data_IF_507147003210
#
_entry.id   IF_507147003210
#
_cell.length_a   1.000
_cell.length_b   1.000
_cell.length_c   1.000
_cell.angle_alpha   90.00
_cell.angle_beta   90.00
_cell.angle_gamma   90.00
#
_symmetry.space_group_name_H-M   'P 1'
#
loop_
_entity.id
_entity.type
_entity.pdbx_description
1 polymer ?
#
# COMPACT_ATOMS: atom_id res chain seq x y z
N UNK A 1 10.32 20.32 21.71
CA UNK A 1 9.10 20.25 21.12
C UNK A 1 8.72 19.39 19.87
N UNK A 2 8.77 17.74 20.11
CA UNK A 2 9.17 16.82 19.24
C UNK A 2 7.47 16.93 18.16
N UNK A 3 7.59 17.50 16.88
CA UNK A 3 6.11 17.01 16.03
C UNK A 3 6.04 15.89 15.48
N UNK A 4 5.67 14.98 15.30
CA UNK A 4 5.31 14.02 14.55
C UNK A 4 5.98 13.96 13.03
N UNK A 5 7.02 13.28 12.56
CA UNK A 5 7.36 12.97 11.58
C UNK A 5 6.75 12.91 10.70
N UNK A 6 6.52 12.62 9.36
CA UNK A 6 5.99 12.27 7.60
C UNK A 6 5.72 11.00 7.80
N UNK A 7 4.36 10.52 8.06
CA UNK A 7 4.03 9.47 8.16
C UNK A 7 3.65 8.50 6.76
N UNK A 8 3.98 7.40 6.27
CA UNK A 8 3.73 6.94 5.14
C UNK A 8 2.71 5.20 6.02
N UNK A 9 1.80 5.15 5.16
CA UNK A 9 0.60 4.59 5.68
C UNK A 9 0.51 3.21 4.34
N UNK A 10 0.16 1.72 4.69
CA UNK A 10 -0.80 1.17 4.05
C UNK A 10 -2.00 1.00 4.56
N UNK A 11 -3.00 1.19 3.62
CA UNK A 11 -4.25 1.95 3.85
C UNK A 11 -5.05 0.75 4.70
N UNK A 12 -4.81 -0.76 4.69
CA UNK A 12 -5.90 -1.53 5.81
C UNK A 12 -5.65 -1.41 7.15
N UNK A 13 -4.87 -0.55 7.57
CA UNK A 13 -4.67 -0.36 8.83
C UNK A 13 -5.39 1.40 9.01
N UNK A 14 -5.38 2.21 8.26
CA UNK A 14 -5.52 3.55 8.23
C UNK A 14 -7.22 3.27 8.01
N UNK A 15 -7.93 4.48 8.87
CA UNK A 15 -9.46 5.48 9.06
C UNK A 15 -8.93 6.26 7.33
N UNK A 16 -9.26 6.68 6.01
CA UNK A 16 -9.11 7.55 5.54
C UNK A 16 -9.93 8.87 5.88
N UNK A 17 -11.26 8.80 6.69
CA UNK A 17 -12.26 9.59 6.83
C UNK A 17 -11.35 10.71 7.96
N UNK A 18 -11.06 9.79 9.19
CA UNK A 18 -9.99 10.03 10.11
C UNK A 18 -9.00 10.67 9.69
N UNK A 19 -7.83 10.03 8.79
CA UNK A 19 -7.27 10.70 8.28
C UNK A 19 -7.31 12.27 7.67
N UNK A 20 -8.46 11.85 6.93
CA UNK A 20 -8.68 13.50 6.07
C UNK A 20 -8.90 14.75 7.35
N UNK A 21 -9.59 14.11 8.46
CA UNK A 21 -9.83 15.32 9.34
C UNK A 21 -8.34 15.84 10.03
N UNK A 22 -7.86 14.55 10.49
CA UNK A 22 -6.62 15.04 10.95
C UNK A 22 -5.02 15.72 9.95
N UNK A 23 -5.52 15.68 8.85
CA UNK A 23 -4.99 16.42 8.13
C UNK A 23 -5.39 17.89 7.82
N UNK A 24 -6.40 18.24 8.06
CA UNK A 24 -7.56 19.18 7.68
C UNK A 24 -7.34 19.81 8.89
N UNK A 25 -7.47 19.16 10.46
CA UNK A 25 -7.16 19.80 11.66
C UNK A 25 -5.63 20.12 11.89
N UNK A 26 -4.64 20.03 11.14
CA UNK A 26 -3.15 20.13 11.26
C UNK A 26 -2.50 18.93 12.44
N UNK A 27 -3.70 18.20 13.16
CA UNK A 27 -3.03 17.35 13.82
C UNK A 27 -2.32 16.24 13.33
N UNK A 28 -1.77 15.93 11.74
CA UNK A 28 -0.99 15.29 10.98
C UNK A 28 -0.63 16.60 10.05
N UNK A 29 0.55 16.87 9.95
CA UNK A 29 1.55 17.48 9.35
C UNK A 29 1.55 17.18 7.85
N UNK A 30 1.36 15.93 7.39
CA UNK A 30 1.81 15.88 5.82
C UNK A 30 1.46 13.81 6.31
N UNK A 31 0.60 13.63 5.05
CA UNK A 31 0.45 11.72 5.10
C UNK A 31 0.95 11.59 3.61
N UNK A 32 1.89 10.35 3.44
CA UNK A 32 1.82 9.64 1.95
C UNK A 32 1.56 8.44 1.51
N UNK A 33 0.38 8.33 1.14
CA UNK A 33 0.04 7.28 0.76
C UNK A 33 0.14 6.39 -0.85
N UNK A 34 0.97 5.08 -0.65
CA UNK A 34 0.68 4.71 -1.60
C UNK A 34 -0.68 3.52 -2.02
N UNK A 35 -1.31 3.29 -1.31
CA UNK A 35 -2.38 2.52 -1.48
C UNK A 35 -3.48 3.17 -0.82
N UNK A 36 -4.78 3.24 -1.34
CA UNK A 36 -6.06 3.43 -0.77
C UNK A 36 -7.11 2.89 -0.81
N UNK A 37 -8.60 3.51 -0.46
CA UNK A 37 -10.13 2.55 0.03
C UNK A 37 -11.08 3.26 -0.96
N UNK A 38 -11.22 3.31 -2.04
CA UNK A 38 -11.34 2.18 -3.05
C UNK A 38 -10.07 2.66 -3.86
N UNK A 39 -9.71 1.45 -4.74
CA UNK A 39 -8.66 2.01 -5.61
C UNK A 39 -9.50 1.61 -7.36
N UNK A 40 -8.98 2.83 -7.44
CA UNK A 40 -8.23 4.23 -7.82
C UNK A 40 -9.40 4.52 -6.88
N UNK A 41 -8.82 5.76 -6.18
CA UNK A 41 -9.60 6.54 -5.49
C UNK A 41 -10.62 7.05 -6.07
N UNK A 42 -11.60 8.08 -5.76
CA UNK A 42 -12.63 8.77 -6.90
C UNK A 42 -12.16 10.15 -6.98
N UNK A 43 -12.27 10.72 -8.26
CA UNK A 43 -11.35 12.22 -8.81
C UNK A 43 -12.19 13.36 -7.69
N UNK A 44 -13.28 13.13 -7.10
CA UNK A 44 -14.00 14.03 -5.68
C UNK A 44 -13.72 13.69 -4.67
N UNK A 45 -12.79 12.81 -4.60
CA UNK A 45 -12.08 12.28 -2.58
C UNK A 45 -11.48 13.53 -2.49
N UNK A 46 -11.83 13.93 -0.74
CA UNK A 46 -10.87 15.01 -0.39
C UNK A 46 -9.48 15.29 -0.26
N UNK A 47 -9.06 13.58 -0.19
CA UNK A 47 -7.35 13.50 -0.16
C UNK A 47 -6.59 13.96 -1.20
N UNK A 48 -7.39 14.20 -2.66
CA UNK A 48 -6.73 14.58 -3.85
C UNK A 48 -6.34 16.01 -3.76
N UNK A 49 -7.31 16.58 -2.72
CA UNK A 49 -7.44 18.40 -2.82
C UNK A 49 -6.65 18.49 -1.61
N UNK A 50 -6.04 18.15 -0.90
CA UNK A 50 -5.20 18.37 0.00
C UNK A 50 -3.71 18.44 -0.33
N UNK A 51 -3.01 19.55 0.21
CA UNK A 51 -2.05 20.25 -0.34
C UNK A 51 -0.58 19.34 0.70
N UNK A 52 -0.88 19.14 1.57
CA UNK A 52 -0.30 18.06 2.73
C UNK A 52 -0.43 16.14 2.56
N UNK A 53 -0.83 16.28 1.46
CA UNK A 53 -1.54 14.90 1.28
C UNK A 53 -0.56 14.50 -0.07
N UNK A 54 0.26 13.35 -0.28
CA UNK A 54 1.45 12.98 -1.31
C UNK A 54 0.41 11.24 -1.48
N UNK A 55 0.08 11.41 -3.02
CA UNK A 55 -1.05 10.17 -3.08
C UNK A 55 -0.08 9.58 -4.55
N UNK A 56 0.53 8.08 -4.21
CA UNK A 56 0.75 7.60 -5.37
C UNK A 56 0.06 6.48 -5.63
N UNK A 57 0.11 5.37 -7.04
CA UNK A 57 -1.59 4.73 -7.47
C UNK A 57 -0.64 3.25 -7.40
N UNK A 58 -0.39 2.77 -5.96
CA UNK A 58 -0.34 1.60 -5.72
C UNK A 58 1.38 1.17 -6.62
N UNK A 59 2.17 1.58 -6.28
CA UNK A 59 3.44 1.56 -7.19
C UNK A 59 4.96 1.07 -6.50
N UNK A 60 4.66 1.35 -5.30
CA UNK A 60 5.80 1.10 -4.59
C UNK A 60 6.44 -0.50 -4.62
N UNK A 61 6.03 -0.91 -5.05
CA UNK A 61 6.46 -2.18 -5.87
C UNK A 61 7.17 -2.93 -7.35
N UNK A 62 6.79 -1.35 -8.19
CA UNK A 62 6.55 -1.50 -9.38
C UNK A 62 8.12 -1.20 -9.95
N UNK A 63 9.15 -2.13 -9.56
CA UNK A 63 10.03 -2.15 -10.05
C UNK A 63 10.71 -3.53 -10.99
N UNK A 64 11.59 -2.83 -12.22
CA UNK A 64 11.72 -4.46 -12.95
C UNK A 64 12.28 -5.37 -12.37
N UNK A 65 13.06 -5.09 -11.46
CA UNK A 65 14.08 -6.20 -10.54
C UNK A 65 12.70 -6.86 -9.84
N UNK A 66 11.88 -5.96 -8.93
CA UNK A 66 10.93 -6.70 -8.11
C UNK A 66 9.85 -7.42 -8.79
N UNK A 67 9.51 -7.31 -10.18
CA UNK A 67 8.82 -7.99 -11.11
C UNK A 67 8.83 -9.17 -11.47
N UNK A 68 10.14 -9.05 -12.16
CA UNK A 68 10.88 -10.26 -12.42
C UNK A 68 11.09 -11.50 -11.38
N UNK A 69 11.24 -10.55 -9.97
CA UNK A 69 11.53 -11.82 -8.51
C UNK A 69 10.21 -12.05 -8.18
N UNK A 70 9.04 -11.66 -8.71
CA UNK A 70 7.71 -12.02 -8.03
C UNK A 70 7.24 -13.02 -9.09
N UNK A 71 7.45 -13.00 -10.42
CA UNK A 71 6.89 -14.17 -11.51
C UNK A 71 8.12 -15.08 -11.03
N UNK A 72 9.37 -14.77 -11.28
CA UNK A 72 10.04 -16.24 -10.81
C UNK A 72 9.35 -17.44 -9.67
N UNK A 73 9.51 -16.66 -8.46
CA UNK A 73 8.82 -16.72 -6.99
C UNK A 73 7.14 -17.78 -7.67
N UNK A 74 6.29 -16.82 -8.28
CA UNK A 74 5.22 -17.34 -8.66
C UNK A 74 5.62 -18.94 -9.62
N UNK A 75 6.47 -18.76 -10.40
CA UNK A 75 6.69 -19.85 -11.12
C UNK A 75 7.45 -20.93 -10.55
N UNK A 76 7.85 -21.14 -9.57
CA UNK A 76 8.53 -21.70 -8.75
C UNK A 76 7.14 -22.67 -7.92
N UNK A 77 6.63 -22.05 -7.34
CA UNK A 77 5.18 -22.08 -6.36
C UNK A 77 4.36 -22.92 -7.43
N UNK A 78 3.85 -22.65 -8.68
CA UNK A 78 3.23 -23.26 -9.68
C UNK A 78 3.92 -24.54 -9.53
N UNK A 79 5.10 -24.47 -10.51
CA UNK A 79 5.70 -25.74 -10.74
C UNK A 79 5.68 -26.75 -9.72
N UNK A 80 5.79 -26.39 -8.31
CA UNK A 80 5.73 -27.39 -6.94
C UNK A 80 4.48 -27.80 -6.96
N UNK A 81 3.61 -27.12 -6.40
CA UNK A 81 1.79 -27.35 -6.74
C UNK A 81 1.48 -28.62 -7.78
N UNK A 82 2.24 -27.76 -8.72
CA UNK A 82 1.44 -29.35 -9.86
C UNK A 82 2.75 -30.53 -9.87
N UNK A 83 3.45 -30.53 -9.46
CA UNK A 83 4.19 -31.65 -9.35
C UNK A 83 4.02 -32.40 -8.31
N UNK A 84 3.22 -31.96 -7.16
CA UNK A 84 2.80 -32.49 -5.82
C UNK A 84 3.88 -32.70 -4.87
N UNK A 85 4.75 -31.51 -5.19
CA UNK A 85 5.96 -31.17 -4.20
C UNK A 85 4.98 -30.22 -2.83
N UNK A 86 6.04 -30.04 -1.91
CA UNK A 86 6.00 -28.85 -1.14
C UNK A 86 6.49 -27.63 -1.63
N UNK A 87 5.17 -26.60 -1.32
CA UNK A 87 5.42 -25.40 -2.17
C UNK A 87 6.26 -24.18 -1.55
N UNK A 88 7.35 -23.96 -1.84
CA UNK A 88 8.12 -23.19 -0.97
C UNK A 88 8.02 -21.80 -0.28
N UNK A 89 6.75 -21.20 -0.71
CA UNK A 89 6.43 -20.04 -0.17
C UNK A 89 4.56 -20.42 -0.24
N UNK A 90 4.49 -21.06 0.29
CA UNK A 90 2.80 -21.15 0.91
C UNK A 90 2.48 -20.82 2.02
N UNK A 91 1.39 -20.02 1.95
CA UNK A 91 0.52 -19.46 3.26
C UNK A 91 -0.33 -20.25 3.72
N UNK A 92 -0.36 -20.91 4.40
CA UNK A 92 -1.18 -21.84 5.54
C UNK A 92 -2.03 -20.97 5.99
N UNK A 93 -3.80 -21.17 6.35
CA UNK A 93 -4.47 -20.01 7.06
C UNK A 93 -4.33 -20.74 8.50
N UNK A 94 -4.54 -19.78 9.65
CA UNK A 94 -3.92 -20.17 10.67
C UNK A 94 -5.29 -21.22 11.24
#
# INVERSE_FOLDING_TARGET
>A
MSGPDLQIFFCEVVDQDALVEALRSGTIRAAALDVTHPEPLPRDHPLLRLPNALITPHIGINTNNTARRIVEKMVENALAALKGLPVPNEVRPQ
#
